data_IF_868281523388
#
_entry.id   IF_868281523388
#
_cell.length_a   1.000
_cell.length_b   1.000
_cell.length_c   1.000
_cell.angle_alpha   90.00
_cell.angle_beta   90.00
_cell.angle_gamma   90.00
#
_symmetry.space_group_name_H-M   'P 1'
#
loop_
_entity.id
_entity.type
_entity.pdbx_description
1 polymer ?
#
# COMPACT_ATOMS: atom_id res chain seq x y z
N UNK A 1 15.87 1.68 -4.13
CA UNK A 1 15.07 0.90 -5.32
C UNK A 1 13.90 0.28 -3.56
N UNK A 2 12.95 0.63 -3.69
CA UNK A 2 11.91 -0.04 -2.43
C UNK A 2 11.35 -1.15 -3.52
N UNK A 3 11.38 -2.10 -2.96
CA UNK A 3 11.00 -3.43 -3.22
C UNK A 3 10.37 -4.19 -1.88
N UNK A 4 9.17 -4.91 -1.89
CA UNK A 4 8.60 -5.79 -0.79
C UNK A 4 6.92 -5.94 -1.46
N UNK A 5 6.62 -7.54 -0.82
CA UNK A 5 5.19 -8.17 -1.45
C UNK A 5 4.08 -6.55 -0.88
N UNK A 6 4.23 -6.30 0.45
CA UNK A 6 3.17 -5.42 1.20
C UNK A 6 3.28 -3.46 0.49
N UNK A 7 4.33 -3.29 -0.63
CA UNK A 7 4.52 -2.22 -1.13
C UNK A 7 4.14 -2.16 -2.56
N UNK A 8 3.62 -1.16 -3.24
CA UNK A 8 3.75 -0.92 -4.95
C UNK A 8 4.46 -0.60 -5.25
N UNK A 9 4.52 -1.60 -6.27
CA UNK A 9 6.11 -1.40 -7.32
C UNK A 9 5.85 -0.20 -7.69
N UNK A 10 6.72 0.80 -7.89
CA UNK A 10 6.82 2.04 -9.14
C UNK A 10 7.36 1.50 -10.25
N UNK A 11 7.17 1.15 -11.34
CA UNK A 11 7.85 0.61 -12.63
C UNK A 11 8.44 1.61 -13.16
N UNK A 12 7.75 3.01 -13.09
CA UNK A 12 8.54 4.26 -14.15
C UNK A 12 7.83 5.42 -13.80
N UNK A 13 8.13 6.81 -14.20
CA UNK A 13 8.13 7.82 -14.11
C UNK A 13 8.34 8.78 -14.95
N UNK A 14 6.71 9.05 -15.81
CA UNK A 14 6.99 9.79 -17.37
C UNK A 14 6.71 11.42 -17.27
N UNK A 15 7.87 12.06 -17.48
CA UNK A 15 7.69 13.19 -16.89
C UNK A 15 7.63 14.00 -18.67
N UNK A 16 6.58 15.46 -18.74
CA UNK A 16 6.36 16.16 -19.82
C UNK A 16 6.40 17.47 -19.20
N UNK A 17 6.10 18.59 -19.89
CA UNK A 17 6.74 19.99 -19.35
C UNK A 17 5.67 20.46 -18.60
N UNK A 18 4.74 19.86 -18.77
CA UNK A 18 3.26 19.88 -17.99
C UNK A 18 3.15 19.02 -16.92
N UNK A 19 3.56 17.74 -16.68
CA UNK A 19 2.37 16.64 -16.45
C UNK A 19 3.89 15.38 -15.80
N UNK A 20 3.85 14.87 -14.78
CA UNK A 20 4.29 13.41 -14.06
C UNK A 20 3.52 12.82 -14.13
N UNK A 21 3.89 11.70 -15.03
CA UNK A 21 2.68 10.29 -15.20
C UNK A 21 3.56 9.78 -13.96
N UNK A 22 3.25 8.52 -12.92
CA UNK A 22 3.77 7.72 -11.89
C UNK A 22 3.34 6.42 -12.51
N UNK A 23 3.56 5.35 -13.20
CA UNK A 23 2.96 3.81 -13.13
C UNK A 23 3.64 3.30 -12.40
N UNK A 24 2.79 2.58 -11.44
CA UNK A 24 2.98 1.89 -10.90
C UNK A 24 2.03 0.54 -10.66
N UNK A 25 2.03 -0.60 -9.99
CA UNK A 25 1.62 -1.48 -9.89
C UNK A 25 0.27 -1.94 -9.77
N UNK A 26 -0.18 -2.41 -10.64
CA UNK A 26 -2.36 -2.44 -10.83
C UNK A 26 -2.77 -3.46 -9.81
N UNK A 27 -3.30 -2.72 -8.35
CA UNK A 27 -4.18 -3.80 -7.37
C UNK A 27 -5.78 -3.90 -7.67
N UNK A 28 -5.68 -4.77 -8.25
CA UNK A 28 -7.33 -5.29 -8.63
C UNK A 28 -8.32 -5.39 -7.52
N UNK A 29 -8.02 -5.55 -6.59
CA UNK A 29 -8.63 -5.93 -5.41
C UNK A 29 -9.18 -4.96 -4.88
N UNK A 30 -9.23 -3.91 -5.17
CA UNK A 30 -10.13 -2.33 -4.63
C UNK A 30 -9.48 -1.89 -3.30
N UNK A 31 -10.33 -1.18 -2.69
CA UNK A 31 -9.57 -0.50 -1.49
C UNK A 31 -10.31 -1.06 0.22
N UNK A 32 -8.87 -1.38 0.83
CA UNK A 32 -9.61 -2.21 1.70
C UNK A 32 -10.39 -1.30 3.03
N UNK A 33 -10.95 -0.11 2.82
CA UNK A 33 -12.00 0.55 3.43
C UNK A 33 -13.18 0.14 2.60
N UNK A 34 -13.23 0.06 1.88
CA UNK A 34 -14.42 -0.27 0.62
C UNK A 34 -14.98 -1.99 1.46
N UNK A 35 -13.49 -2.84 1.66
CA UNK A 35 -13.74 -4.34 1.86
C UNK A 35 -14.62 -4.52 3.06
N UNK A 36 -14.13 -3.55 4.24
CA UNK A 36 -14.44 -4.11 5.48
C UNK A 36 -15.98 -3.09 5.57
N UNK A 37 -16.73 -1.54 4.53
CA UNK A 37 -17.63 -1.34 4.67
C UNK A 37 -18.64 -2.72 4.49
N UNK A 38 -18.48 -3.32 3.42
CA UNK A 38 -19.34 -4.27 2.94
C UNK A 38 -19.52 -5.44 3.44
N UNK A 39 -18.74 -5.73 4.43
CA UNK A 39 -18.88 -6.56 5.76
C UNK A 39 -19.19 -6.54 7.08
N UNK A 40 -19.07 -5.05 6.88
CA UNK A 40 -19.67 -4.66 8.13
C UNK A 40 -18.30 -4.29 9.25
N UNK A 41 -17.63 -5.71 9.39
CA UNK A 41 -16.57 -6.08 10.12
C UNK A 41 -15.79 -6.57 9.83
N UNK A 42 -14.15 -6.68 10.13
CA UNK A 42 -13.65 -7.86 9.84
C UNK A 42 -13.31 -8.59 10.72
N UNK A 43 -13.36 -10.14 10.76
CA UNK A 43 -13.39 -11.14 11.54
C UNK A 43 -11.73 -11.00 12.17
N UNK A 44 -11.77 -10.90 13.56
CA UNK A 44 -9.94 -10.77 14.15
C UNK A 44 -9.37 -11.60 13.15
N UNK A 45 -9.40 -12.55 12.94
CA UNK A 45 -8.45 -13.60 12.07
C UNK A 45 -7.90 -12.68 10.56
N UNK A 46 -9.24 -12.41 10.05
CA UNK A 46 -8.72 -11.50 8.76
C UNK A 46 -7.96 -10.36 8.99
N UNK A 47 -8.99 -9.52 9.70
CA UNK A 47 -7.95 -8.39 10.65
C UNK A 47 -6.63 -8.13 10.79
N UNK A 48 -6.15 -9.36 11.99
CA UNK A 48 -5.18 -9.62 12.06
C UNK A 48 -3.98 -9.58 11.26
N UNK A 49 -4.30 -10.69 10.03
CA UNK A 49 -3.64 -10.87 8.46
C UNK A 49 -3.28 -9.49 7.82
N UNK A 50 -4.17 -8.70 7.32
CA UNK A 50 -4.45 -7.61 7.19
C UNK A 50 -3.28 -6.45 7.68
N UNK A 51 -3.43 -6.52 9.07
CA UNK A 51 -2.58 -5.64 9.95
C UNK A 51 -1.25 -6.10 9.27
N UNK A 52 -0.86 -6.81 10.03
CA UNK A 52 0.67 -8.34 9.85
C UNK A 52 1.41 -7.63 8.17
N UNK A 53 0.40 -7.94 7.36
CA UNK A 53 0.98 -7.29 5.60
C UNK A 53 1.13 -5.86 5.87
N UNK A 54 0.49 -5.38 6.73
CA UNK A 54 0.67 -3.63 6.39
C UNK A 54 1.99 -3.22 7.60
N UNK A 55 1.64 -3.80 8.92
CA UNK A 55 3.20 -3.86 9.35
C UNK A 55 4.05 -4.19 8.48
N UNK A 56 4.29 -5.34 8.02
CA UNK A 56 5.45 -6.14 7.19
C UNK A 56 5.91 -4.83 6.33
N UNK A 57 5.14 -3.90 5.82
CA UNK A 57 5.29 -3.09 4.70
C UNK A 57 6.21 -1.52 5.59
N UNK A 58 5.31 -1.12 6.25
CA UNK A 58 5.84 -0.31 7.54
C UNK A 58 7.13 -0.55 7.39
N UNK A 59 7.52 -1.76 8.26
CA UNK A 59 9.24 -2.36 9.15
C UNK A 59 10.33 -2.20 8.04
N UNK A 60 9.50 -2.96 6.47
CA UNK A 60 10.33 -2.69 5.43
C UNK A 60 11.06 -1.19 5.02
N UNK A 61 10.30 -0.21 5.00
CA UNK A 61 10.30 1.35 5.12
C UNK A 61 11.55 1.96 6.61
N UNK A 62 10.52 1.59 7.40
CA UNK A 62 11.83 1.82 8.64
C UNK A 62 12.82 0.92 8.64
N UNK A 63 13.14 0.49 8.20
CA UNK A 63 14.84 -0.38 8.04
C UNK A 63 15.38 0.14 7.03
N UNK A 64 14.49 1.38 6.10
CA UNK A 64 15.38 1.93 5.00
C UNK A 64 15.37 3.52 5.63
N UNK A 65 14.91 3.61 6.92
CA UNK A 65 15.08 5.08 7.14
C UNK A 65 13.79 5.77 6.61
N UNK A 66 12.62 5.23 5.68
CA UNK A 66 11.65 6.11 5.37
C UNK A 66 10.41 6.40 5.99
N UNK A 67 9.71 6.89 6.25
CA UNK A 67 8.67 7.08 7.17
C UNK A 67 7.30 7.36 6.00
N UNK A 68 6.70 6.61 6.08
CA UNK A 68 5.27 6.75 5.18
C UNK A 68 4.49 8.16 5.34
N UNK A 69 4.13 8.86 6.56
CA UNK A 69 3.89 9.82 7.02
C UNK A 69 2.46 9.81 6.65
N UNK A 70 1.32 9.05 5.93
CA UNK A 70 0.34 8.78 5.25
C UNK A 70 -0.64 7.46 5.32
N UNK A 71 -0.20 7.35 6.67
CA UNK A 71 -1.20 5.67 6.01
C UNK A 71 -2.39 5.68 7.09
N UNK A 72 -3.38 5.82 6.32
CA UNK A 72 -5.08 5.33 6.72
C UNK A 72 -5.83 4.34 6.37
N UNK A 73 -6.81 4.34 6.62
CA UNK A 73 -7.80 3.21 6.25
C UNK A 73 -8.53 3.58 5.04
#
# INVERSE_FOLDING_TARGET
TIRHPNIITLFDVIETERYIGIVIEYASGGELFDHILAHRYLKERDACRLFAQLMSGVHYLHSKHIVHRDLKL
#
